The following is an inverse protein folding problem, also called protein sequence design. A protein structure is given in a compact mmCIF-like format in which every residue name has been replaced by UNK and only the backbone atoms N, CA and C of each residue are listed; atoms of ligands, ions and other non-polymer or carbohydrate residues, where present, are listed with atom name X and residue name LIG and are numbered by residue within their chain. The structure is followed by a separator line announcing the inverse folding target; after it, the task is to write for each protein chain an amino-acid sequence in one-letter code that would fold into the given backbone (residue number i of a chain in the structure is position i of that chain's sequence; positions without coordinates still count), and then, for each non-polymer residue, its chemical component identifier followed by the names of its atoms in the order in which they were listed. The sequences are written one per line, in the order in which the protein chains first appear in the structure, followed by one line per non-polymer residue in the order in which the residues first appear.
data_IF_535389238849
#
_entry.id   IF_535389238849
#
_cell.length_a   1.000
_cell.length_b   1.000
_cell.length_c   1.000
_cell.angle_alpha   90.00
_cell.angle_beta   90.00
_cell.angle_gamma   90.00
#
_symmetry.space_group_name_H-M   'P 1'
#
loop_
_entity.id
_entity.type
_entity.pdbx_description
1 polymer ?
#
# COMPACT_ATOMS: atom_id res chain seq x y z
N UNK A 1 19.31 -5.64 -13.44
CA UNK A 1 18.54 -5.05 -14.01
C UNK A 1 18.50 -4.01 -14.10
N UNK A 2 17.77 -2.76 -14.94
CA UNK A 2 17.92 -1.82 -15.03
C UNK A 2 17.77 -1.29 -13.55
N UNK A 3 18.76 0.23 -12.90
CA UNK A 3 18.42 1.10 -11.68
C UNK A 3 17.63 1.57 -11.99
N UNK A 4 16.62 2.17 -13.34
CA UNK A 4 15.14 2.63 -12.96
C UNK A 4 14.22 1.97 -12.54
N UNK A 5 14.33 0.89 -13.02
CA UNK A 5 13.36 -0.32 -13.47
C UNK A 5 13.23 -0.79 -11.53
N UNK A 6 14.32 -1.31 -11.07
CA UNK A 6 14.60 -1.49 -10.07
C UNK A 6 13.88 -0.43 -8.54
N UNK A 7 14.58 0.53 -8.57
CA UNK A 7 13.73 1.41 -7.73
C UNK A 7 12.00 1.85 -8.29
N UNK A 8 11.67 2.18 -9.29
CA UNK A 8 10.46 1.79 -9.43
C UNK A 8 9.49 0.84 -8.88
N UNK A 9 10.29 -0.75 -9.35
CA UNK A 9 9.97 -1.96 -8.62
C UNK A 9 9.53 -1.76 -6.64
N UNK A 10 11.04 -0.92 -6.55
CA UNK A 10 10.91 -0.77 -4.61
C UNK A 10 10.12 -0.38 -4.69
N UNK A 11 9.80 1.14 -5.12
CA UNK A 11 8.83 2.16 -4.54
C UNK A 11 7.39 1.56 -4.47
N UNK A 12 6.81 0.68 -5.64
CA UNK A 12 6.02 -0.07 -5.83
C UNK A 12 5.79 -1.35 -4.23
N UNK A 13 6.72 -1.61 -4.17
CA UNK A 13 6.73 -2.95 -2.83
C UNK A 13 6.45 -1.96 -1.99
N UNK A 14 7.74 -1.09 -1.69
CA UNK A 14 7.19 0.04 -0.18
C UNK A 14 6.11 0.47 0.26
N UNK A 15 5.31 0.99 -0.61
CA UNK A 15 3.88 1.15 -0.93
C UNK A 15 3.05 0.46 -0.49
N UNK A 16 3.07 -1.35 -1.06
CA UNK A 16 1.86 -2.22 -1.19
C UNK A 16 2.39 -2.71 0.62
N UNK A 17 3.26 -2.53 0.71
CA UNK A 17 3.85 -2.90 2.31
C UNK A 17 3.71 -2.44 3.73
N UNK A 18 3.09 -0.88 2.90
CA UNK A 18 2.81 0.41 4.22
C UNK A 18 4.43 0.77 4.94
N UNK A 19 5.67 0.33 3.89
CA UNK A 19 6.59 0.53 4.33
C UNK A 19 7.11 2.40 4.49
N UNK A 20 7.08 3.07 5.41
CA UNK A 20 7.15 4.68 5.04
C UNK A 20 8.44 5.06 4.99
N UNK A 21 9.73 4.67 5.92
CA UNK A 21 10.73 5.11 5.70
C UNK A 21 11.49 4.35 4.47
N UNK A 22 11.21 2.80 3.74
CA UNK A 22 11.45 2.16 2.36
C UNK A 22 10.67 3.80 1.60
N UNK A 23 9.36 3.67 1.46
CA UNK A 23 8.85 4.71 0.64
C UNK A 23 9.70 6.02 0.55
N UNK A 24 10.05 6.71 1.84
CA UNK A 24 11.08 8.06 1.46
C UNK A 24 11.96 7.48 0.99
N UNK A 25 13.17 6.46 1.59
CA UNK A 25 14.24 6.20 0.81
C UNK A 25 14.34 6.21 -0.68
N UNK A 26 13.50 5.29 -1.06
CA UNK A 26 13.15 4.27 -2.71
C UNK A 26 12.88 5.85 -3.72
N UNK A 27 12.03 6.66 -3.06
CA UNK A 27 11.58 7.86 -3.72
C UNK A 27 12.97 8.92 -4.12
N UNK A 28 13.48 9.07 -2.97
CA UNK A 28 15.13 10.04 -3.60
C UNK A 28 15.72 8.74 -4.48
N UNK A 29 15.96 7.65 -4.59
CA UNK A 29 16.61 7.30 -5.33
C UNK A 29 16.08 7.12 -6.62
N UNK A 30 14.49 6.81 -7.01
CA UNK A 30 13.95 6.64 -7.75
C UNK A 30 14.02 8.05 -9.02
N UNK A 31 14.07 9.33 -8.26
CA UNK A 31 14.25 10.24 -8.69
C UNK A 31 15.92 10.91 -9.08
N UNK A 32 16.59 10.23 -8.31
CA UNK A 32 18.19 10.13 -9.12
C UNK A 32 18.62 9.44 -10.21
N UNK A 33 17.38 8.72 -10.13
CA UNK A 33 17.44 7.53 -11.83
C UNK A 33 16.80 8.18 -12.60
N UNK A 34 16.00 9.20 -12.56
CA UNK A 34 14.90 9.50 -13.69
C UNK A 34 13.72 9.40 -13.43
N UNK A 35 13.05 8.69 -12.88
CA UNK A 35 11.88 8.07 -13.04
C UNK A 35 10.77 9.90 -12.75
N UNK A 36 9.99 9.99 -13.60
CA UNK A 36 9.16 10.88 -13.62
C UNK A 36 8.33 10.74 -12.62
N UNK A 37 7.28 12.00 -12.71
CA UNK A 37 6.16 12.03 -11.69
C UNK A 37 5.05 10.99 -11.81
N UNK A 38 5.24 11.02 -13.20
CA UNK A 38 3.88 9.94 -13.97
C UNK A 38 4.33 8.70 -13.69
N UNK A 39 5.53 8.04 -13.69
CA UNK A 39 6.28 6.80 -13.48
C UNK A 39 6.16 6.41 -12.10
N UNK A 40 6.07 7.24 -11.66
CA UNK A 40 5.98 7.23 -10.21
C UNK A 40 4.45 7.16 -9.58
N UNK A 41 3.45 7.63 -9.82
CA UNK A 41 2.25 7.36 -9.66
C UNK A 41 2.10 6.36 -10.46
N UNK A 42 1.87 5.86 -11.53
CA UNK A 42 1.82 4.78 -12.11
C UNK A 42 2.18 3.68 -11.24
N UNK A 43 3.50 3.43 -10.48
CA UNK A 43 3.79 2.24 -9.83
C UNK A 43 2.90 2.04 -8.86
N UNK A 44 3.15 3.41 -7.91
CA UNK A 44 2.08 3.39 -6.68
C UNK A 44 0.47 3.27 -6.91
N UNK A 45 -0.42 3.24 -8.44
CA UNK A 45 -1.50 2.86 -8.92
C UNK A 45 -1.56 1.08 -8.70
N UNK A 46 -0.50 0.68 -9.41
CA UNK A 46 -0.70 -0.88 -9.59
C UNK A 46 -0.41 -1.40 -8.12
N UNK A 47 0.48 -0.69 -7.38
CA UNK A 47 0.30 -1.17 -5.57
C UNK A 47 -0.58 -1.63 -5.14
N UNK A 48 -1.28 -0.03 -4.85
CA UNK A 48 -2.64 0.38 -4.26
C UNK A 48 -3.75 -1.08 -4.71
N UNK A 49 -3.66 -1.16 -6.11
CA UNK A 49 -4.54 -2.05 -6.73
C UNK A 49 -4.04 -3.45 -6.21
N UNK A 50 -2.75 -3.89 -5.94
CA UNK A 50 -2.72 -5.23 -5.64
C UNK A 50 -3.16 -5.31 -3.83
N UNK A 51 -2.57 -4.36 -3.36
CA UNK A 51 -3.32 -4.46 -1.57
C UNK A 51 -4.24 -4.25 -1.59
N UNK A 52 -4.78 -3.80 -2.25
CA UNK A 52 -6.70 -3.14 -1.77
C UNK A 52 -7.18 -4.86 -2.69
N UNK A 53 -6.88 -5.51 -3.66
CA UNK A 53 -7.34 -6.71 -3.29
C UNK A 53 -7.12 -7.78 -2.46
N UNK A 54 -5.42 -7.85 -2.12
CA UNK A 54 -5.27 -8.58 -1.26
C UNK A 54 -5.92 -8.58 0.33
N UNK A 55 -5.79 -7.17 0.78
CA UNK A 55 -7.15 -6.81 1.54
C UNK A 55 -8.46 -7.42 1.59
N UNK A 56 -9.18 -7.18 0.55
CA UNK A 56 -10.72 -7.63 0.22
C UNK A 56 -10.70 -8.71 0.03
N UNK A 57 -9.41 -9.65 -0.31
CA UNK A 57 -9.21 -11.18 0.05
C UNK A 57 -9.52 -11.75 1.20
N UNK A 58 -8.51 -11.04 1.88
CA UNK A 58 -8.28 -11.58 3.46
C UNK A 58 -9.18 -11.17 4.16
N UNK A 59 -10.48 -10.15 3.80
CA UNK A 59 -11.92 -9.52 4.42
C UNK A 59 -12.26 -10.49 4.56
N UNK A 60 -12.88 -11.00 3.00
CA UNK A 60 -13.62 -11.87 2.55
C UNK A 60 -13.74 -13.59 3.28
N UNK A 61 -12.22 -14.00 3.51
CA UNK A 61 -12.10 -14.90 4.09
C UNK A 61 -12.35 -14.94 5.58
N UNK A 62 -11.62 -13.63 6.49
CA UNK A 62 -11.91 -13.98 7.70
C UNK A 62 -13.70 -13.84 7.92
N UNK A 63 -14.40 -13.28 7.10
CA UNK A 63 -15.70 -13.35 7.42
C UNK A 63 -16.62 -14.50 7.13
N UNK A 64 -15.69 -15.72 6.12
CA UNK A 64 -16.09 -16.86 5.84
C UNK A 64 -15.29 -17.73 7.34
N UNK A 65 -14.40 -17.46 7.80
CA UNK A 65 -14.07 -17.87 8.96
C UNK A 65 -14.79 -17.66 10.27
N UNK A 66 -15.08 -16.61 10.43
CA UNK A 66 -15.50 -15.47 11.87
C UNK A 66 -16.93 -14.91 11.77
N UNK A 67 -17.62 -14.92 10.60
CA UNK A 67 -18.61 -14.20 10.52
C UNK A 67 -18.48 -12.71 10.04
N UNK A 68 -19.43 -11.98 10.02
CA UNK A 68 -19.57 -10.47 10.40
C UNK A 68 -19.07 -9.98 11.20
N UNK A 69 -17.57 -10.09 11.18
CA UNK A 69 -16.35 -8.93 12.17
C UNK A 69 -17.33 -7.05 12.09
N UNK A 70 -17.78 -7.38 13.46
CA UNK A 70 -18.33 -5.98 13.34
C UNK A 70 -17.48 -5.01 14.11
N UNK A 71 -17.30 -4.00 13.46
CA UNK A 71 -16.43 -2.86 14.34
C UNK A 71 -16.18 -2.93 16.17
N UNK A 72 -15.14 -3.74 16.60
CA UNK A 72 -15.35 -2.97 17.78
C UNK A 72 -14.71 -1.83 17.82
N UNK A 73 -16.03 -0.90 17.89
CA UNK A 73 -16.05 0.52 18.17
C UNK A 73 -14.96 0.54 19.72
N UNK A 74 -13.94 0.85 20.57
CA UNK A 74 -13.45 1.26 21.56
C UNK A 74 -14.74 2.34 22.38
N UNK A 75 -15.80 2.97 22.10
CA UNK A 75 -16.28 4.06 22.18
C UNK A 75 -17.96 3.73 21.42
N UNK A 76 -19.06 3.57 21.96
CA UNK A 76 -20.74 3.87 21.51
C UNK A 76 -20.84 4.71 20.50
N UNK A 77 -21.79 4.66 19.51
CA UNK A 77 -22.32 5.30 18.35
C UNK A 77 -22.55 7.02 18.88
N UNK A 78 -22.06 7.66 18.71
CA UNK A 78 -22.56 9.63 19.29
C UNK A 78 -21.58 9.52 20.10
N UNK A 79 -20.63 9.08 21.07
CA UNK A 79 -19.18 9.92 21.80
C UNK A 79 -18.40 10.61 21.11
N UNK A 80 -17.96 11.48 21.90
CA UNK A 80 -17.20 12.94 21.49
C UNK A 80 -15.25 12.17 21.75
N UNK A 81 -15.40 11.03 22.01
CA UNK A 81 -14.25 10.14 22.39
C UNK A 81 -13.12 10.28 20.64
#
# INVERSE_FOLDING_TARGET
MDTKIEEMIALGVAYGINCRSCMEYHKKKAIETGLTKEEIHAAIQVAEGVKTGAYNKTKEYAKELFGEITEARCCPVGSEC
#
